data_IF_447259413962
#
_entry.id   IF_447259413962
#
_cell.length_a   1.000
_cell.length_b   1.000
_cell.length_c   1.000
_cell.angle_alpha   90.00
_cell.angle_beta   90.00
_cell.angle_gamma   90.00
#
_symmetry.space_group_name_H-M   'P 1'
#
loop_
_entity.id
_entity.type
_entity.pdbx_description
1 polymer ?
#
# COMPACT_ATOMS: atom_id res chain seq x y z
N UNK A 1 -3.65 6.62 -23.64
CA UNK A 1 -3.70 5.36 -22.80
C UNK A 1 -2.12 5.43 -21.66
N UNK A 2 -0.68 5.30 -22.64
CA UNK A 2 0.28 5.14 -22.19
C UNK A 2 0.81 6.66 -21.33
N UNK A 3 0.59 7.38 -21.21
CA UNK A 3 0.69 9.05 -20.64
C UNK A 3 0.12 8.75 -19.30
N UNK A 4 -1.00 8.15 -19.46
CA UNK A 4 -1.84 8.35 -18.40
C UNK A 4 -1.45 7.21 -17.26
N UNK A 5 -1.23 5.84 -17.98
CA UNK A 5 -0.68 4.87 -17.12
C UNK A 5 0.70 5.92 -16.45
N UNK A 6 1.51 6.29 -17.46
CA UNK A 6 2.68 7.14 -16.56
C UNK A 6 2.51 7.96 -15.37
N UNK A 7 1.53 8.49 -15.62
CA UNK A 7 0.68 9.30 -14.83
C UNK A 7 0.60 8.72 -13.08
N UNK A 8 0.13 7.45 -13.01
CA UNK A 8 -0.53 6.28 -12.15
C UNK A 8 0.89 5.89 -11.56
N UNK A 9 2.24 5.51 -12.56
CA UNK A 9 3.46 5.42 -11.91
C UNK A 9 3.90 6.70 -10.96
N UNK A 10 3.72 8.00 -11.66
CA UNK A 10 4.74 8.78 -10.79
C UNK A 10 3.76 9.02 -9.73
N UNK A 11 2.87 9.17 -9.47
CA UNK A 11 1.93 9.06 -8.56
C UNK A 11 2.44 8.16 -7.38
N UNK A 12 2.53 6.73 -7.78
CA UNK A 12 3.02 5.77 -6.40
C UNK A 12 4.43 5.11 -6.02
N UNK A 13 5.35 6.11 -6.98
CA UNK A 13 7.02 6.03 -7.21
C UNK A 13 7.35 7.06 -7.58
N UNK A 14 8.92 7.52 -7.31
CA UNK A 14 9.89 8.51 -7.88
C UNK A 14 9.69 8.46 -9.12
N UNK A 15 8.97 7.95 -10.72
CA UNK A 15 9.58 7.94 -11.80
C UNK A 15 8.49 9.29 -12.28
N UNK A 16 9.40 10.02 -12.74
CA UNK A 16 8.57 11.52 -13.03
C UNK A 16 7.68 11.10 -14.30
N UNK A 17 6.58 11.84 -14.68
CA UNK A 17 5.47 12.06 -15.89
C UNK A 17 5.46 13.58 -15.86
N UNK A 18 5.26 14.07 -17.02
CA UNK A 18 4.96 15.13 -17.47
C UNK A 18 3.40 16.01 -17.19
N UNK A 19 2.59 15.00 -16.90
CA UNK A 19 0.85 15.63 -16.80
C UNK A 19 0.55 14.56 -16.46
N UNK A 20 0.92 14.21 -14.74
CA UNK A 20 -0.18 13.42 -13.38
C UNK A 20 -1.23 14.97 -12.91
N UNK A 21 -2.74 14.73 -13.48
CA UNK A 21 -3.69 15.17 -12.75
C UNK A 21 -3.93 13.77 -12.01
N UNK A 22 -4.52 14.53 -10.70
CA UNK A 22 -5.12 13.85 -10.01
C UNK A 22 -6.54 13.36 -10.34
N UNK A 23 -6.92 13.74 -11.23
CA UNK A 23 -8.24 13.33 -12.02
C UNK A 23 -7.93 12.09 -12.81
N UNK A 24 -6.77 11.97 -13.32
CA UNK A 24 -6.53 11.26 -14.36
C UNK A 24 -5.95 9.98 -13.47
N UNK A 25 -5.48 10.84 -12.58
CA UNK A 25 -4.74 9.29 -11.76
C UNK A 25 -5.57 8.36 -11.42
N UNK A 26 -6.83 9.21 -10.81
CA UNK A 26 -7.89 8.36 -10.20
C UNK A 26 -9.04 7.51 -11.14
N UNK A 27 -8.78 8.02 -12.48
CA UNK A 27 -9.77 7.81 -13.28
C UNK A 27 -9.06 6.44 -13.74
N UNK A 28 -7.83 6.00 -13.63
CA UNK A 28 -7.13 5.08 -13.91
C UNK A 28 -6.11 4.06 -12.41
N UNK A 29 -7.06 4.51 -11.45
CA UNK A 29 -6.95 3.71 -10.17
C UNK A 29 -6.45 2.17 -10.13
N UNK A 30 -7.39 1.79 -11.09
CA UNK A 30 -7.51 0.23 -11.30
C UNK A 30 -6.20 -0.68 -11.87
N UNK A 31 -5.67 0.05 -12.35
CA UNK A 31 -3.79 -0.02 -12.79
C UNK A 31 -3.03 -0.32 -11.49
N UNK A 32 -3.77 0.33 -10.74
CA UNK A 32 -2.34 0.02 -9.23
C UNK A 32 -2.18 -0.89 -9.18
N UNK A 33 -2.25 -2.31 -9.21
CA UNK A 33 -1.69 -3.55 -8.78
C UNK A 33 -0.53 -4.00 -9.97
N UNK A 34 -0.98 -3.52 -11.24
CA UNK A 34 0.30 -3.18 -12.52
C UNK A 34 1.81 -2.44 -11.56
N UNK A 35 1.52 -1.36 -11.34
CA UNK A 35 3.04 -0.59 -10.27
C UNK A 35 3.27 -1.59 -9.08
N UNK A 36 2.23 -2.11 -8.53
CA UNK A 36 2.91 -2.77 -7.34
C UNK A 36 3.47 -4.36 -8.02
N UNK A 37 2.98 -4.97 -9.57
CA UNK A 37 3.91 -5.78 -10.13
C UNK A 37 5.59 -5.15 -10.22
N UNK A 38 5.49 -4.25 -10.88
CA UNK A 38 6.80 -3.05 -11.08
C UNK A 38 7.69 -3.39 -9.97
N UNK A 39 7.03 -2.53 -8.80
CA UNK A 39 7.50 -2.34 -7.87
C UNK A 39 8.29 -3.69 -7.06
N UNK A 40 7.36 -4.88 -6.87
CA UNK A 40 7.99 -5.71 -6.85
C UNK A 40 8.78 -6.79 -7.21
N UNK A 41 8.48 -6.27 -8.96
CA UNK A 41 9.55 -7.12 -9.89
C UNK A 41 11.06 -6.62 -9.59
N UNK A 42 10.81 -5.42 -9.28
CA UNK A 42 12.41 -4.36 -9.35
C UNK A 42 12.93 -4.67 -7.76
N UNK A 43 12.11 -4.78 -6.57
CA UNK A 43 12.58 -4.47 -5.15
C UNK A 43 12.87 -6.16 -5.21
N UNK A 44 11.88 -7.20 -5.26
CA UNK A 44 12.52 -8.39 -5.54
C UNK A 44 13.87 -9.62 -5.75
N UNK A 45 13.70 -8.78 -7.18
CA UNK A 45 15.15 -9.31 -7.94
C UNK A 45 16.14 -8.57 -7.19
N UNK A 46 15.96 -7.49 -6.77
CA UNK A 46 17.30 -7.01 -5.94
C UNK A 46 17.81 -7.65 -4.60
N UNK A 47 16.35 -7.98 -3.69
CA UNK A 47 16.44 -8.67 -2.80
C UNK A 47 16.74 -10.33 -3.25
N UNK A 48 16.36 -10.60 -4.01
CA UNK A 48 16.70 -11.98 -4.13
C UNK A 48 18.40 -11.99 -4.64
N UNK A 49 19.13 -11.19 -5.56
CA UNK A 49 20.76 -10.64 -5.98
C UNK A 49 21.18 -10.70 -4.51
N UNK A 50 20.64 -9.77 -3.79
CA UNK A 50 21.62 -9.38 -2.44
C UNK A 50 21.75 -10.85 -1.57
N UNK A 51 20.76 -11.71 -1.21
CA UNK A 51 20.62 -12.94 -0.62
C UNK A 51 21.92 -13.81 -1.08
N UNK A 52 22.33 -13.71 -2.16
CA UNK A 52 23.43 -14.46 -2.58
C UNK A 52 24.78 -13.90 -2.12
N UNK A 53 24.84 -12.85 -1.45
CA UNK A 53 26.15 -11.74 -0.68
C UNK A 53 26.30 -11.67 0.51
N UNK A 54 24.98 -10.80 1.11
CA UNK A 54 24.46 -10.74 2.11
C UNK A 54 23.94 -11.07 3.29
N UNK A 55 23.73 -11.16 4.62
CA UNK A 55 23.03 -12.01 5.26
C UNK A 55 21.53 -11.82 5.53
N UNK A 56 20.76 -12.23 5.93
CA UNK A 56 19.28 -11.62 5.72
C UNK A 56 18.77 -10.59 6.17
N UNK A 57 19.33 -9.70 7.20
CA UNK A 57 19.06 -8.96 8.15
C UNK A 57 19.41 -7.74 7.20
N UNK A 58 20.59 -7.74 6.56
CA UNK A 58 20.77 -6.58 5.79
C UNK A 58 20.04 -6.52 4.75
N UNK A 59 19.78 -8.04 3.96
CA UNK A 59 19.39 -8.08 2.58
C UNK A 59 18.25 -7.03 2.88
N UNK A 60 17.13 -7.57 4.24
CA UNK A 60 16.03 -7.20 4.72
C UNK A 60 15.83 -5.39 4.56
N UNK A 61 16.91 -5.00 5.13
CA UNK A 61 17.37 -3.19 5.49
C UNK A 61 17.66 -2.90 4.21
N UNK A 62 17.90 -3.15 2.99
CA UNK A 62 18.18 -2.60 2.09
C UNK A 62 16.97 -2.36 1.24
N UNK A 63 16.19 -3.87 1.23
CA UNK A 63 15.29 -3.76 0.56
C UNK A 63 14.17 -3.16 1.36
N UNK A 64 13.82 -2.72 2.57
CA UNK A 64 13.15 -1.58 2.97
C UNK A 64 13.21 -0.51 2.58
N UNK A 65 15.13 -0.13 3.00
CA UNK A 65 15.29 1.44 2.15
C UNK A 65 15.04 1.05 0.66
N UNK A 66 14.76 0.08 -0.13
CA UNK A 66 14.77 0.47 -1.61
C UNK A 66 13.23 0.73 -2.21
N UNK A 67 12.42 0.00 -1.04
CA UNK A 67 11.01 0.25 -1.18
C UNK A 67 10.41 2.03 -0.86
N UNK A 68 10.97 2.39 0.16
CA UNK A 68 11.13 3.71 0.33
C UNK A 68 11.41 5.04 -0.28
N UNK A 69 12.61 4.68 -0.89
CA UNK A 69 13.06 5.31 -1.88
C UNK A 69 12.26 5.03 -3.06
N UNK A 70 12.22 4.28 -3.39
CA UNK A 70 11.00 4.19 -4.85
C UNK A 70 9.65 4.24 -4.50
N UNK A 71 8.90 4.71 -3.77
CA UNK A 71 8.03 4.70 -3.87
C UNK A 71 8.17 6.24 -3.23
N UNK A 72 8.80 6.92 -2.84
CA UNK A 72 8.77 8.30 -2.45
C UNK A 72 8.19 8.56 -0.84
N UNK A 73 8.51 7.38 0.02
CA UNK A 73 7.87 7.47 1.23
C UNK A 73 6.15 8.04 1.72
N UNK A 74 5.67 8.49 0.66
CA UNK A 74 4.72 9.24 0.23
C UNK A 74 2.98 7.92 1.11
N UNK A 75 3.32 6.96 1.44
CA UNK A 75 2.03 6.14 2.34
C UNK A 75 2.63 5.88 3.16
N UNK A 76 4.19 5.88 3.72
CA UNK A 76 4.59 5.74 4.89
C UNK A 76 4.00 7.04 5.47
N UNK A 77 4.33 8.26 5.24
CA UNK A 77 3.31 9.68 5.21
C UNK A 77 1.96 9.65 6.21
N UNK A 78 0.97 9.35 4.93
CA UNK A 78 -0.10 8.79 5.07
C UNK A 78 -0.13 7.73 6.70
N UNK A 79 0.49 6.67 6.61
CA UNK A 79 0.27 5.94 7.75
C UNK A 79 0.78 6.37 9.10
N UNK A 80 1.57 7.22 9.30
CA UNK A 80 1.79 8.36 10.16
C UNK A 80 0.83 8.87 10.78
N UNK A 81 0.38 10.04 9.20
CA UNK A 81 -0.90 10.76 9.68
C UNK A 81 -2.07 9.83 10.35
N UNK A 82 -2.58 9.01 9.50
CA UNK A 82 -3.92 8.08 10.12
C UNK A 82 -3.22 7.88 11.48
N UNK A 83 -2.42 7.33 11.55
CA UNK A 83 -2.06 7.23 13.29
C UNK A 83 -2.43 8.47 14.20
N UNK A 84 -1.57 9.35 13.99
CA UNK A 84 -2.11 10.78 14.53
C UNK A 84 -3.70 10.91 14.77
N UNK A 85 -4.17 10.89 13.59
CA UNK A 85 -5.79 11.17 13.76
C UNK A 85 -6.25 10.17 14.38
N UNK A 86 -5.99 8.92 14.84
CA UNK A 86 -6.40 7.80 15.28
C UNK A 86 -6.69 8.18 16.84
N UNK A 87 -5.37 8.82 17.38
CA UNK A 87 -4.98 8.93 18.68
C UNK A 87 -5.63 10.05 19.09
N UNK A 88 -6.26 11.10 18.20
CA UNK A 88 -7.18 12.48 18.83
C UNK A 88 -8.22 11.94 19.40
N UNK A 89 -8.49 12.46 20.49
CA UNK A 89 -9.93 12.17 21.28
C UNK A 89 -10.71 13.61 20.22
N UNK A 90 -11.74 13.11 19.99
CA UNK A 90 -12.77 14.61 19.73
C UNK A 90 -13.58 13.88 18.42
N UNK A 91 -14.40 14.95 17.94
CA UNK A 91 -14.82 14.71 17.09
C UNK A 91 -14.27 14.56 15.62
N UNK A 92 -14.90 14.06 14.47
CA UNK A 92 -14.00 13.72 13.41
C UNK A 92 -13.31 14.45 12.45
N UNK A 93 -13.99 15.89 12.68
CA UNK A 93 -13.02 17.22 12.35
C UNK A 93 -11.61 17.25 13.04
N UNK A 94 -11.82 17.11 14.28
CA UNK A 94 -10.86 17.66 14.79
C UNK A 94 -9.50 16.14 14.64
N UNK A 95 -10.11 14.71 14.12
CA UNK A 95 -9.22 13.54 13.93
C UNK A 95 -8.55 14.24 12.25
N UNK A 96 -9.69 14.76 11.65
CA UNK A 96 -9.21 14.63 10.69
C UNK A 96 -8.09 16.17 9.90
N UNK A 97 -7.84 17.16 11.33
CA UNK A 97 -7.12 18.26 11.31
C UNK A 97 -6.42 17.90 11.67
N UNK A 98 -5.69 16.95 12.73
CA UNK A 98 -4.54 16.08 13.15
C UNK A 98 -4.15 15.38 11.98
N UNK A 99 -4.40 14.86 11.05
CA UNK A 99 -3.85 14.06 9.82
C UNK A 99 -3.28 15.38 8.34
N UNK A 100 -3.90 16.60 8.74
CA UNK A 100 -3.66 17.87 8.06
C UNK A 100 -2.42 18.39 8.63
N UNK A 101 -2.07 18.26 9.93
CA UNK A 101 -0.94 18.96 10.58
C UNK A 101 0.61 18.55 10.09
N UNK A 102 1.46 19.56 9.30
CA UNK A 102 2.89 19.27 8.92
C UNK A 102 3.50 18.81 10.25
N UNK A 103 3.16 18.42 11.33
CA UNK A 103 4.25 17.81 12.71
C UNK A 103 3.55 16.34 12.87
N UNK A 104 4.69 15.86 12.49
CA UNK A 104 4.16 14.42 12.60
C UNK A 104 4.05 14.17 14.69
N UNK A 105 2.64 13.62 15.01
CA UNK A 105 2.87 13.73 16.26
C UNK A 105 3.41 12.01 16.90
N UNK A 106 3.43 11.88 18.21
CA UNK A 106 4.04 10.89 18.91
C UNK A 106 3.10 9.59 18.08
N UNK A 107 2.53 9.65 18.18
CA UNK A 107 1.35 8.04 17.27
C UNK A 107 2.07 7.83 16.11
N UNK A 108 1.92 8.63 15.43
CA UNK A 108 2.92 8.37 14.10
C UNK A 108 4.48 8.16 13.95
N UNK A 109 5.11 8.51 14.76
CA UNK A 109 5.93 8.39 14.80
C UNK A 109 6.51 6.73 15.29
N UNK A 110 5.86 6.49 16.63
CA UNK A 110 5.75 4.75 17.08
C UNK A 110 5.19 4.24 16.00
N UNK A 111 4.38 4.51 15.05
CA UNK A 111 3.99 3.64 14.74
C UNK A 111 4.69 3.44 13.30
N UNK A 112 5.47 4.29 12.71
CA UNK A 112 6.41 3.95 11.81
C UNK A 112 7.71 3.40 12.13
N UNK A 113 8.06 3.76 13.50
CA UNK A 113 9.28 3.08 13.75
C UNK A 113 8.90 1.19 13.75
N UNK A 114 7.52 1.35 14.50
CA UNK A 114 7.26 -0.52 14.61
C UNK A 114 6.97 -1.06 12.99
N UNK A 115 6.45 0.10 12.49
CA UNK A 115 6.35 -0.57 10.72
C UNK A 115 7.29 -1.24 10.26
N UNK A 116 8.60 0.00 10.28
CA UNK A 116 9.67 -0.31 9.82
C UNK A 116 10.83 -1.34 10.38
N UNK A 117 10.30 -1.61 11.45
CA UNK A 117 11.39 -2.82 12.55
C UNK A 117 10.49 -4.09 11.77
N UNK A 118 8.85 -4.05 11.92
CA UNK A 118 8.01 -4.98 11.58
C UNK A 118 8.57 -5.94 10.29
N UNK A 119 8.60 -4.89 9.00
CA UNK A 119 8.82 -5.13 7.75
C UNK A 119 10.79 -5.76 7.38
N UNK A 120 11.48 -5.55 8.53
CA UNK A 120 12.75 -5.68 8.58
C UNK A 120 13.37 -7.13 9.54
N UNK A 121 12.46 -7.09 10.20
CA UNK A 121 12.00 -8.58 11.19
C UNK A 121 11.54 -9.28 10.01
N UNK A 122 10.32 -9.21 9.70
CA UNK A 122 9.67 -10.07 8.45
C UNK A 122 10.18 -10.68 7.45
N UNK A 123 10.63 -9.76 6.83
CA UNK A 123 11.65 -9.85 5.05
C UNK A 123 12.99 -10.85 5.93
N UNK A 124 13.67 -10.55 7.06
CA UNK A 124 14.99 -11.57 7.31
C UNK A 124 14.82 -12.61 7.73
N UNK A 125 13.42 -13.39 7.98
CA UNK A 125 12.90 -14.35 7.79
C UNK A 125 12.96 -15.59 6.61
N UNK A 126 13.05 -15.00 5.63
CA UNK A 126 12.99 -15.43 4.19
C UNK A 126 14.44 -14.89 3.62
N UNK A 127 14.48 -15.80 2.32
CA UNK A 127 15.75 -15.33 1.54
C UNK A 127 15.60 -15.97 0.05
N UNK A 128 16.60 -15.68 -0.68
CA UNK A 128 16.63 -16.39 -1.76
C UNK A 128 15.28 -16.45 -3.20
N UNK A 129 14.37 -17.07 -3.60
CA UNK A 129 13.36 -17.07 -4.26
C UNK A 129 12.26 -16.63 -3.46
N UNK A 130 12.20 -17.03 -2.32
CA UNK A 130 10.81 -17.25 -1.71
C UNK A 130 11.23 -15.62 -0.99
N UNK A 131 11.84 -15.12 -1.00
CA UNK A 131 11.95 -13.96 -0.57
C UNK A 131 11.79 -12.69 -1.88
N UNK A 132 12.27 -12.94 -2.94
CA UNK A 132 11.15 -12.25 -4.21
C UNK A 132 9.60 -12.21 -4.09
N UNK A 133 9.11 -13.68 -4.15
CA UNK A 133 7.72 -14.04 -3.82
C UNK A 133 7.31 -13.25 -2.92
N UNK A 134 7.50 -13.14 -2.09
CA UNK A 134 6.99 -12.57 -0.93
C UNK A 134 6.71 -11.12 -1.15
N UNK A 135 7.89 -10.24 -1.80
CA UNK A 135 8.12 -8.89 -2.40
C UNK A 135 7.25 -8.86 -2.98
N UNK A 136 7.26 -9.78 -4.53
CA UNK A 136 6.16 -9.53 -5.64
C UNK A 136 4.96 -9.46 -4.52
N UNK A 137 4.20 -10.76 -4.26
CA UNK A 137 3.20 -10.60 -3.95
C UNK A 137 2.39 -9.77 -3.11
N UNK A 138 3.44 -9.10 -2.12
CA UNK A 138 3.11 -8.00 -0.72
C UNK A 138 2.31 -6.79 -1.58
N UNK A 139 3.45 -6.21 -2.82
CA UNK A 139 3.25 -5.03 -3.41
C UNK A 139 2.51 -5.02 -4.24
N UNK A 140 1.35 -6.19 -4.95
CA UNK A 140 0.72 -6.50 -5.38
C UNK A 140 -0.89 -5.77 -4.85
N UNK A 141 -0.51 -6.92 -3.42
CA UNK A 141 -1.71 -7.13 -2.59
C UNK A 141 -1.68 -5.46 -2.32
N UNK A 142 -1.13 -4.54 -1.56
CA UNK A 142 -0.90 -3.53 -0.98
C UNK A 142 -1.46 -2.22 -2.39
N UNK A 143 -1.17 -2.43 -3.50
CA UNK A 143 -1.63 -1.53 -4.56
C UNK A 143 -2.98 -2.29 -4.71
N UNK A 144 -3.52 -3.22 -4.53
CA UNK A 144 -5.00 -3.62 -4.68
C UNK A 144 -5.72 -3.70 -3.28
N UNK A 145 -5.23 -3.13 -2.73
CA UNK A 145 -6.06 -2.82 -1.13
C UNK A 145 -6.28 -1.89 -1.43
N UNK A 146 -5.98 -0.80 -1.86
CA UNK A 146 -6.14 0.86 -2.17
C UNK A 146 -7.38 1.02 -2.89
N UNK A 147 -7.37 0.05 -4.13
CA UNK A 147 -8.45 -0.32 -5.14
C UNK A 147 -9.48 -0.55 -4.25
N UNK A 148 -9.61 -1.53 -3.72
CA UNK A 148 -10.84 -2.38 -2.86
C UNK A 148 -11.11 -1.06 -2.05
N UNK A 149 -10.54 -0.09 -1.25
CA UNK A 149 -10.72 0.58 -0.54
C UNK A 149 -11.69 1.54 -0.70
N UNK A 150 -11.11 1.92 -2.09
CA UNK A 150 -11.60 3.32 -2.89
C UNK A 150 -13.04 2.50 -3.53
N UNK A 151 -12.70 1.50 -3.92
CA UNK A 151 -14.36 0.76 -4.61
C UNK A 151 -15.65 0.58 -3.28
N UNK A 152 -14.68 0.28 -2.16
CA UNK A 152 -16.16 0.00 -1.34
C UNK A 152 -16.49 1.43 0.14
N UNK A 153 -15.15 2.68 -0.26
CA UNK A 153 -15.76 3.17 0.94
C UNK A 153 -16.48 4.57 0.21
N UNK A 154 -16.33 5.44 0.91
CA UNK A 154 -16.72 6.96 0.99
C UNK A 154 -15.88 8.25 1.21
N UNK A 155 -15.52 9.47 0.07
CA UNK A 155 -14.56 10.05 0.94
C UNK A 155 -15.39 10.46 1.77
N UNK A 156 -14.22 10.93 3.15
CA UNK A 156 -14.20 11.48 4.31
C UNK A 156 -14.64 13.44 4.24
N UNK A 157 -14.60 13.82 3.22
CA UNK A 157 -14.59 15.33 2.50
C UNK A 157 -14.59 15.39 1.41
N UNK A 158 -15.46 16.32 1.01
CA UNK A 158 -15.04 16.65 -0.73
C UNK A 158 -13.80 17.48 -0.82
N UNK A 159 -12.94 16.43 -1.45
CA UNK A 159 -11.25 16.92 -1.45
C UNK A 159 -10.67 15.86 -2.42
N UNK A 160 -9.34 15.90 -2.13
CA UNK A 160 -8.22 15.45 -3.25
C UNK A 160 -9.14 13.80 -3.20
N UNK A 161 -9.45 12.91 -2.46
CA UNK A 161 -9.69 11.45 -2.64
C UNK A 161 -10.90 11.30 -2.96
N UNK A 162 -12.04 12.51 -3.33
CA UNK A 162 -13.39 12.10 -3.88
C UNK A 162 -13.12 11.57 -5.65
N UNK A 163 -12.42 11.93 -6.12
CA UNK A 163 -12.12 11.27 -7.26
C UNK A 163 -11.39 10.01 -7.32
N UNK A 164 -10.75 9.37 -6.35
CA UNK A 164 -10.59 7.85 -6.22
C UNK A 164 -11.72 7.03 -5.92
N UNK A 165 -12.48 7.32 -5.17
CA UNK A 165 -14.35 6.68 -4.70
C UNK A 165 -14.86 7.36 -5.71
N UNK A 166 -14.89 8.15 -6.95
CA UNK A 166 -15.74 7.83 -7.88
C UNK A 166 -15.65 7.24 -8.73
N UNK A 167 -14.62 7.45 -9.15
CA UNK A 167 -14.15 6.49 -10.11
C UNK A 167 -14.44 5.36 -10.06
N UNK A 168 -14.18 4.53 -8.93
CA UNK A 168 -13.76 3.18 -8.20
C UNK A 168 -15.34 2.45 -8.39
N UNK A 169 -16.30 3.23 -8.64
CA UNK A 169 -17.38 2.98 -8.19
C UNK A 169 -18.14 1.51 -9.59
N UNK A 170 -17.01 1.92 -10.68
CA UNK A 170 -16.75 1.34 -11.91
C UNK A 170 -16.54 -0.04 -11.64
N UNK A 171 -17.52 -1.24 -11.99
CA UNK A 171 -17.61 -2.33 -11.71
C UNK A 171 -16.77 -2.97 -12.56
N UNK A 172 -16.54 -2.25 -13.82
CA UNK A 172 -15.72 -2.78 -14.75
C UNK A 172 -14.01 -2.32 -14.26
N UNK A 173 -13.66 -1.30 -13.55
CA UNK A 173 -11.90 -1.02 -13.62
C UNK A 173 -11.98 -2.34 -12.01
N UNK A 174 -13.20 -2.33 -10.90
CA UNK A 174 -12.88 -3.15 -10.21
C UNK A 174 -12.49 -4.58 -10.73
N UNK A 175 -13.19 -5.30 -11.72
CA UNK A 175 -13.16 -6.55 -12.34
C UNK A 175 -11.66 -6.66 -13.07
N UNK A 176 -11.42 -5.64 -13.54
CA UNK A 176 -9.73 -5.00 -14.24
C UNK A 176 -8.68 -5.44 -12.89
N UNK A 177 -8.94 -4.64 -11.84
CA UNK A 177 -8.07 -4.15 -10.81
C UNK A 177 -7.77 -5.69 -10.09
N UNK A 178 -9.07 -6.31 -9.80
CA UNK A 178 -8.59 -7.90 -9.55
C UNK A 178 -8.18 -9.19 -10.02
N UNK A 179 -8.49 -9.06 -11.38
CA UNK A 179 -8.18 -9.94 -12.52
C UNK A 179 -6.28 -9.94 -12.69
N UNK A 180 -5.76 -8.72 -12.84
CA UNK A 180 -4.54 -7.85 -12.67
C UNK A 180 -4.15 -8.15 -11.19
N UNK A 181 -4.69 -8.32 -10.26
CA UNK A 181 -3.58 -8.66 -8.81
C UNK A 181 -3.79 -10.27 -8.62
N UNK A 182 -5.22 -10.94 -9.23
CA UNK A 182 -5.56 -12.53 -8.99
C UNK A 182 -4.36 -13.33 -9.91
N UNK A 183 -4.22 -13.09 -11.08
CA UNK A 183 -3.07 -13.96 -11.95
C UNK A 183 -2.35 -14.18 -10.94
N UNK A 184 -1.27 -12.69 -11.15
CA UNK A 184 0.51 -13.57 -9.99
C UNK A 184 0.14 -13.89 -9.14
N UNK A 185 -1.00 -13.51 -8.56
CA UNK A 185 -0.98 -14.43 -6.57
C UNK A 185 -1.33 -15.75 -7.29
N UNK A 186 -2.22 -16.39 -7.91
CA UNK A 186 -2.30 -17.56 -8.44
C UNK A 186 -0.76 -18.22 -8.99
N UNK A 187 -0.52 -17.57 -9.85
CA UNK A 187 0.59 -18.21 -10.39
C UNK A 187 1.78 -18.71 -9.81
N UNK A 188 2.70 -17.19 -9.15
CA UNK A 188 3.41 -17.06 -8.42
C UNK A 188 3.13 -17.20 -6.55
N UNK A 189 2.09 -16.90 -6.02
CA UNK A 189 1.89 -17.32 -4.68
C UNK A 189 1.23 -18.53 -4.60
N UNK A 190 0.66 -19.10 -4.79
CA UNK A 190 -0.36 -20.40 -5.05
C UNK A 190 -0.96 -20.54 -4.10
N UNK A 191 -0.90 -21.56 -2.81
CA UNK A 191 -2.21 -21.41 -1.50
C UNK A 191 -1.75 -20.51 -0.78
N UNK A 192 -0.29 -19.92 -0.50
CA UNK A 192 0.36 -18.94 0.21
C UNK A 192 -0.10 -17.70 -0.18
N UNK A 193 0.20 -17.23 -1.74
CA UNK A 193 -0.80 -16.11 -2.29
C UNK A 193 -2.28 -15.56 -2.09
N UNK A 194 -2.94 -16.70 -2.06
CA UNK A 194 -4.49 -16.94 -1.76
C UNK A 194 -4.81 -16.75 -0.05
N UNK A 195 -3.97 -17.20 0.88
CA UNK A 195 -3.97 -16.60 2.46
C UNK A 195 -3.45 -15.29 2.25
N UNK A 196 -3.04 -14.74 1.62
CA UNK A 196 -2.50 -13.34 1.62
C UNK A 196 -3.50 -12.38 1.57
N UNK A 197 -3.66 -12.84 0.24
CA UNK A 197 -5.08 -12.27 -0.14
C UNK A 197 -6.50 -12.23 0.87
N UNK A 198 -6.91 -13.49 1.21
CA UNK A 198 -8.02 -13.37 1.74
C UNK A 198 -7.71 -12.08 2.92
N UNK A 199 -6.43 -12.45 3.59
CA UNK A 199 -5.86 -11.33 5.03
C UNK A 199 -5.80 -10.02 4.63
N UNK A 200 -5.47 -9.46 2.94
CA UNK A 200 -5.91 -8.43 2.62
C UNK A 200 -7.07 -7.70 2.35
N UNK A 201 -7.98 -9.06 2.10
CA UNK A 201 -9.23 -8.78 2.34
C UNK A 201 -9.99 -8.07 3.43
N UNK A 202 -10.22 -8.95 4.43
CA UNK A 202 -10.19 -8.82 5.87
C UNK A 202 -9.41 -7.28 6.52
N UNK A 203 -7.92 -7.19 5.81
CA UNK A 203 -7.74 -6.34 6.71
C UNK A 203 -8.17 -4.60 6.09
N UNK A 204 -8.56 -4.70 4.86
CA UNK A 204 -9.30 -3.76 4.21
C UNK A 204 -10.61 -3.14 4.84
N UNK A 205 -11.16 -4.65 4.64
CA UNK A 205 -12.27 -3.98 5.63
C UNK A 205 -12.63 -3.73 6.75
N UNK A 206 -11.98 -3.97 7.99
CA UNK A 206 -11.74 -3.29 9.32
C UNK A 206 -10.97 -2.82 9.05
N UNK A 207 -9.87 -1.86 8.22
CA UNK A 207 -9.94 -0.92 8.09
C UNK A 207 -11.00 0.52 7.50
N UNK A 208 -11.40 -0.13 6.71
CA UNK A 208 -12.58 0.71 6.06
C UNK A 208 -13.48 0.92 7.08
N UNK A 209 -13.78 0.28 8.34
CA UNK A 209 -15.13 0.27 8.66
C UNK A 209 -14.07 1.19 9.92
N UNK A 210 -13.16 1.20 10.56
CA UNK A 210 -12.02 2.07 11.55
C UNK A 210 -12.33 3.38 10.93
N UNK A 211 -11.86 3.97 9.51
CA UNK A 211 -11.90 5.26 8.84
C UNK A 211 -13.17 5.54 8.70
N UNK A 212 -14.09 4.96 8.68
CA UNK A 212 -15.41 5.48 8.60
C UNK A 212 -15.96 6.21 9.81
N UNK A 213 -15.74 5.16 10.70
CA UNK A 213 -16.25 5.42 12.10
C UNK A 213 -15.73 6.63 12.80
N UNK A 214 -14.17 6.62 12.28
CA UNK A 214 -12.99 7.91 13.65
C UNK A 214 -13.41 9.11 12.45
N UNK A 215 -13.30 8.88 10.86
CA UNK A 215 -12.73 10.18 10.10
C UNK A 215 -14.33 10.28 9.37
N UNK A 216 -15.44 9.54 9.07
CA UNK A 216 -16.21 9.77 8.39
C UNK A 216 -16.48 9.53 6.68
N UNK A 217 -14.83 8.80 6.64
CA UNK A 217 -15.00 8.06 5.38
C UNK A 217 -13.50 7.96 5.17
N UNK A 218 -12.86 7.45 3.69
CA UNK A 218 -11.57 7.42 3.10
C UNK A 218 -10.91 9.10 3.28
N UNK A 219 -9.48 9.04 3.49
CA UNK A 219 -8.40 10.26 2.65
C UNK A 219 -7.70 9.59 2.00
N UNK A 220 -6.66 10.78 1.66
CA UNK A 220 -5.30 9.56 1.14
C UNK A 220 -4.96 8.99 1.94
N UNK A 221 -4.39 9.54 2.76
CA UNK A 221 -3.39 9.05 4.12
C UNK A 221 -4.28 7.33 4.47
N UNK A 222 -5.66 7.43 4.32
CA UNK A 222 -6.07 6.14 4.67
C UNK A 222 -5.84 5.29 3.73
N UNK A 223 -5.52 5.85 2.29
CA UNK A 223 -5.72 4.82 1.42
C UNK A 223 -3.62 4.65 1.72
N UNK A 224 -3.19 5.34 1.73
CA UNK A 224 -1.51 5.05 2.34
C UNK A 224 -1.45 4.38 3.26
N UNK A 225 -2.07 4.05 4.60
CA UNK A 225 -1.76 3.27 5.95
C UNK A 225 -2.81 2.15 5.28
N UNK A 226 -3.57 2.02 4.75
CA UNK A 226 -4.63 0.76 4.13
C UNK A 226 -2.83 0.26 3.33
N UNK A 227 -2.38 0.87 2.34
CA UNK A 227 -1.00 -0.12 1.48
C UNK A 227 0.14 -0.76 2.35
N UNK A 228 0.65 0.28 3.51
CA UNK A 228 1.71 -0.54 4.29
C UNK A 228 1.00 -1.12 4.98
N UNK A 229 -0.03 -1.21 6.04
CA UNK A 229 -0.68 -2.46 6.46
C UNK A 229 -0.97 -3.69 5.82
N UNK A 230 -1.54 -3.73 4.79
CA UNK A 230 -1.59 -4.28 3.68
C UNK A 230 0.25 -5.32 3.78
N UNK A 231 0.83 -4.18 3.19
CA UNK A 231 2.38 -4.84 2.51
C UNK A 231 3.06 -5.72 3.44
N UNK A 232 3.01 -5.17 5.35
CA UNK A 232 3.41 -5.67 6.41
C UNK A 232 2.57 -7.00 6.89
N UNK A 233 1.34 -6.93 6.95
CA UNK A 233 0.69 -8.15 7.09
C UNK A 233 0.45 -9.19 6.33
N UNK A 234 0.68 -8.96 5.04
CA UNK A 234 1.03 -9.73 3.63
C UNK A 234 1.79 -10.42 3.98
N UNK A 235 3.32 -9.82 3.98
CA UNK A 235 4.58 -10.59 4.31
C UNK A 235 4.59 -11.54 6.10
N UNK A 236 3.92 -10.99 6.52
CA UNK A 236 3.66 -11.61 8.03
C UNK A 236 2.96 -13.27 8.06
N UNK A 237 2.21 -13.01 7.13
CA UNK A 237 1.45 -14.55 6.59
C UNK A 237 2.35 -15.03 5.94
N UNK A 238 3.01 -14.88 4.77
CA UNK A 238 3.80 -14.85 4.00
C UNK A 238 5.24 -16.00 4.60
N UNK A 239 5.99 -15.91 5.96
CA UNK A 239 6.95 -16.13 6.69
C UNK A 239 6.38 -17.22 7.54
N UNK A 240 4.93 -16.65 7.92
CA UNK A 240 4.34 -17.70 8.98
C UNK A 240 3.70 -19.22 8.63
N UNK A 241 3.88 -19.37 7.60
CA UNK A 241 2.93 -20.49 6.64
C UNK A 241 3.71 -20.95 5.45
#
# INVERSE_FOLDING_TARGET
MLKEIGSVFSFLTIFPSTNATLENIAKYMYVFPIVGIVIGLLVGSLGFGLSFFLEPLLVSLLVVASIAILTGIHHADGLADFADGLMVKGSKNKKLEAMKDLSTGSAGIVTIVLYIIGLIITLSLTSGFDLFKAILISEILAKFSMVLMASLGKSASLGSNSPFVEFMKDKKKIMAAFLIMLIPVILIGETTGLIMLGVTIVLTLFLLALSTRSFGGITGDVLGATNEFTRLASLMVFVSI
#
